data_IF_239773034370
#
_entry.id   IF_239773034370
#
_cell.length_a   1.000
_cell.length_b   1.000
_cell.length_c   1.000
_cell.angle_alpha   90.00
_cell.angle_beta   90.00
_cell.angle_gamma   90.00
#
_symmetry.space_group_name_H-M   'P 1'
#
loop_
_entity.id
_entity.type
_entity.pdbx_description
1 polymer ?
#
# COMPACT_ATOMS: atom_id res chain seq x y z
N UNK A 1 -38.82 -23.69 -33.62
CA UNK A 1 -39.13 -22.23 -33.06
C UNK A 1 -38.90 -21.91 -31.27
N UNK A 2 -37.97 -22.96 -30.57
CA UNK A 2 -37.70 -23.09 -29.37
C UNK A 2 -36.28 -23.09 -29.20
N UNK A 3 -36.11 -22.71 -28.02
CA UNK A 3 -34.92 -23.14 -27.60
C UNK A 3 -33.54 -22.22 -28.61
N UNK A 4 -33.00 -20.83 -28.32
CA UNK A 4 -32.07 -20.34 -28.10
C UNK A 4 -31.43 -20.64 -26.83
N UNK A 5 -30.54 -21.64 -26.35
CA UNK A 5 -29.80 -21.57 -25.26
C UNK A 5 -28.63 -20.63 -24.87
N UNK A 6 -29.24 -20.44 -23.70
CA UNK A 6 -28.18 -19.69 -22.47
C UNK A 6 -26.73 -19.48 -22.50
N UNK A 7 -26.36 -20.63 -24.25
CA UNK A 7 -24.73 -20.53 -24.30
C UNK A 7 -24.01 -19.56 -25.08
N UNK A 8 -24.92 -19.23 -26.05
CA UNK A 8 -25.01 -18.39 -27.59
C UNK A 8 -24.32 -17.01 -26.99
N UNK A 9 -25.13 -16.43 -25.60
CA UNK A 9 -25.19 -15.13 -25.54
C UNK A 9 -24.11 -15.09 -24.52
N UNK A 10 -22.91 -15.64 -23.95
CA UNK A 10 -22.00 -16.05 -23.60
C UNK A 10 -20.80 -16.00 -24.20
N UNK A 11 -20.65 -16.05 -25.90
CA UNK A 11 -19.86 -15.64 -26.73
C UNK A 11 -19.81 -14.62 -27.56
N UNK A 12 -21.07 -13.86 -27.35
CA UNK A 12 -21.14 -12.68 -27.76
C UNK A 12 -21.19 -11.16 -27.28
N UNK A 13 -20.76 -11.35 -25.69
CA UNK A 13 -20.65 -10.42 -24.58
C UNK A 13 -21.80 -9.48 -24.48
N UNK A 14 -23.01 -9.68 -25.02
CA UNK A 14 -24.31 -9.46 -24.97
C UNK A 14 -24.86 -9.27 -23.81
N UNK A 15 -24.85 -8.17 -22.88
CA UNK A 15 -25.40 -7.95 -21.41
C UNK A 15 -26.93 -7.95 -21.80
N UNK A 16 -27.46 -7.70 -20.71
CA UNK A 16 -29.08 -7.40 -20.51
C UNK A 16 -29.17 -5.90 -19.53
N UNK A 17 -29.80 -4.99 -20.10
CA UNK A 17 -29.96 -3.93 -18.82
C UNK A 17 -30.96 -4.41 -17.69
N UNK A 18 -30.34 -3.90 -16.19
CA UNK A 18 -31.19 -4.03 -14.93
C UNK A 18 -32.42 -3.63 -15.02
N UNK A 19 -32.97 -2.39 -16.18
CA UNK A 19 -33.94 -1.87 -15.81
C UNK A 19 -35.12 -2.18 -16.78
N UNK A 20 -34.66 -2.08 -18.14
CA UNK A 20 -35.48 -2.35 -19.30
C UNK A 20 -35.45 -3.69 -19.70
N UNK A 21 -34.65 -4.54 -19.21
CA UNK A 21 -34.28 -6.09 -20.09
C UNK A 21 -33.87 -5.99 -21.48
N UNK A 22 -33.63 -4.83 -21.65
CA UNK A 22 -33.26 -4.83 -23.04
C UNK A 22 -31.41 -5.28 -23.64
N UNK A 23 -31.00 -6.33 -24.60
CA UNK A 23 -30.03 -6.51 -24.62
C UNK A 23 -29.00 -6.15 -25.61
N UNK A 24 -27.46 -5.44 -24.96
CA UNK A 24 -26.91 -4.82 -25.63
C UNK A 24 -25.40 -5.04 -25.92
N UNK A 25 -24.98 -5.27 -26.42
CA UNK A 25 -23.03 -5.11 -25.97
C UNK A 25 -22.32 -3.88 -25.56
N UNK A 26 -22.82 -2.35 -25.64
CA UNK A 26 -22.54 -1.58 -25.20
C UNK A 26 -23.43 -0.99 -23.49
N UNK A 27 -23.58 -1.79 -23.03
CA UNK A 27 -24.15 -1.08 -21.54
C UNK A 27 -22.95 -0.50 -20.63
N UNK A 28 -23.69 0.11 -19.79
CA UNK A 28 -22.88 0.71 -18.60
C UNK A 28 -22.87 0.14 -17.35
N UNK A 29 -21.70 -0.32 -16.64
CA UNK A 29 -21.92 -0.39 -15.61
C UNK A 29 -22.30 0.30 -14.38
N UNK A 30 -22.86 0.06 -13.72
CA UNK A 30 -23.03 1.01 -12.32
C UNK A 30 -21.79 1.03 -11.50
N UNK A 31 -21.47 2.39 -11.37
CA UNK A 31 -20.24 3.06 -10.84
C UNK A 31 -19.65 2.30 -9.64
N UNK A 32 -20.85 2.23 -9.01
CA UNK A 32 -20.81 1.16 -7.72
C UNK A 32 -20.38 0.29 -7.12
N UNK A 33 -20.99 -0.71 -7.89
CA UNK A 33 -20.93 -2.42 -7.61
C UNK A 33 -20.25 -3.05 -8.88
N UNK A 34 -20.23 -2.25 -10.23
CA UNK A 34 -20.34 -2.57 -11.56
C UNK A 34 -20.88 -4.44 -11.74
N UNK A 35 -21.60 -4.82 -10.84
CA UNK A 35 -22.34 -5.81 -11.08
C UNK A 35 -23.85 -5.97 -12.18
N UNK A 36 -24.01 -4.66 -12.00
CA UNK A 36 -25.66 -4.52 -12.70
C UNK A 36 -25.11 -3.40 -13.82
N UNK A 37 -25.72 -3.38 -15.23
CA UNK A 37 -25.55 -2.68 -16.32
C UNK A 37 -27.12 -2.52 -16.72
N UNK A 38 -26.70 -1.13 -17.40
CA UNK A 38 -27.82 -0.16 -17.92
C UNK A 38 -27.66 0.75 -19.14
N UNK A 39 -28.39 0.77 -19.80
CA UNK A 39 -28.32 1.55 -21.52
C UNK A 39 -27.73 2.85 -21.35
N UNK A 40 -28.48 3.83 -19.76
CA UNK A 40 -27.97 4.98 -19.98
C UNK A 40 -28.91 5.19 -18.40
N UNK A 41 -28.25 6.41 -17.77
CA UNK A 41 -28.44 6.90 -16.88
C UNK A 41 -29.98 7.57 -16.09
N UNK A 42 -30.86 6.76 -17.25
CA UNK A 42 -32.33 6.77 -17.04
C UNK A 42 -32.75 6.05 -16.36
N UNK A 43 -32.25 4.80 -17.18
CA UNK A 43 -32.71 3.24 -16.87
C UNK A 43 -31.73 3.14 -15.41
N UNK A 44 -30.86 3.42 -15.19
CA UNK A 44 -30.01 3.53 -14.12
C UNK A 44 -31.12 4.29 -12.69
N UNK A 45 -31.78 5.25 -13.37
CA UNK A 45 -31.78 5.85 -12.37
C UNK A 45 -33.88 5.33 -12.24
N UNK A 46 -34.40 4.84 -13.25
CA UNK A 46 -35.22 4.06 -12.82
C UNK A 46 -35.58 2.52 -12.01
N UNK A 47 -34.47 1.81 -12.25
CA UNK A 47 -34.00 1.12 -10.89
C UNK A 47 -33.51 1.31 -9.57
N UNK A 48 -32.79 2.36 -9.46
CA UNK A 48 -32.38 3.27 -8.24
C UNK A 48 -33.21 2.37 -7.44
N UNK A 49 -34.15 2.81 -7.20
CA UNK A 49 -34.72 2.55 -5.71
C UNK A 49 -34.94 1.02 -5.36
N UNK A 50 -34.96 0.42 -6.44
CA UNK A 50 -34.75 -1.34 -5.97
C UNK A 50 -33.31 -1.58 -5.63
N UNK A 51 -32.14 -1.42 -6.88
CA UNK A 51 -30.62 -1.46 -6.51
C UNK A 51 -30.58 -0.88 -5.88
N UNK A 52 -30.56 0.22 -4.98
CA UNK A 52 -29.77 1.17 -3.71
C UNK A 52 -29.11 0.31 -2.82
N UNK A 53 -30.30 -0.46 -1.55
CA UNK A 53 -29.48 -1.25 -1.00
C UNK A 53 -28.60 -2.45 -1.14
N UNK A 54 -29.10 -3.74 -1.89
CA UNK A 54 -27.79 -4.04 -3.09
C UNK A 54 -26.55 -3.42 -3.24
N UNK A 55 -26.68 -2.62 -3.88
CA UNK A 55 -25.43 -2.05 -4.58
C UNK A 55 -24.71 -1.96 -3.74
N UNK A 56 -25.31 -1.16 -2.02
CA UNK A 56 -24.83 -0.34 -1.13
C UNK A 56 -24.04 -1.98 -0.88
N UNK A 57 -24.88 -3.14 -0.38
CA UNK A 57 -24.48 -5.13 0.02
C UNK A 57 -23.44 -5.45 -0.25
N UNK A 58 -23.20 -5.37 -1.66
CA UNK A 58 -22.26 -6.02 -2.98
C UNK A 58 -21.22 -4.65 -3.06
N UNK A 59 -21.36 -3.77 -2.84
CA UNK A 59 -20.15 -3.12 -2.42
C UNK A 59 -19.53 -3.07 -1.57
N UNK A 60 -20.02 -3.17 -0.21
CA UNK A 60 -19.46 -3.88 1.17
C UNK A 60 -18.74 -5.05 0.60
N UNK A 61 -19.44 -5.64 0.40
CA UNK A 61 -18.62 -6.82 -0.33
C UNK A 61 -17.31 -7.27 -0.84
N UNK A 62 -17.77 -6.48 -2.02
CA UNK A 62 -15.95 -6.47 -2.60
C UNK A 62 -15.12 -5.80 -1.72
N UNK A 63 -15.61 -4.51 -0.91
CA UNK A 63 -14.52 -4.07 0.05
C UNK A 63 -14.04 -4.87 0.79
N UNK A 64 -14.78 -5.68 1.53
CA UNK A 64 -14.25 -6.61 2.36
C UNK A 64 -13.59 -7.82 1.76
N UNK A 65 -14.02 -8.39 0.26
CA UNK A 65 -13.24 -9.34 -0.19
C UNK A 65 -12.01 -8.62 -0.54
N UNK A 66 -11.53 -7.65 -1.17
CA UNK A 66 -10.18 -6.97 -1.37
C UNK A 66 -9.83 -6.28 -0.34
N UNK A 67 -10.63 -5.80 0.75
CA UNK A 67 -9.55 -5.54 2.73
C UNK A 67 -8.39 -6.80 2.95
N UNK A 68 -9.02 -8.21 2.41
CA UNK A 68 -8.53 -9.07 3.18
C UNK A 68 -8.33 -10.12 2.30
N UNK A 69 -8.07 -9.99 0.94
CA UNK A 69 -7.52 -10.97 -0.32
C UNK A 69 -5.73 -10.54 0.75
N UNK A 70 -5.11 -11.43 -0.16
CA UNK A 70 -3.88 -12.04 0.47
C UNK A 70 -3.13 -11.14 -0.68
N UNK A 71 -2.06 -9.89 -0.25
CA UNK A 71 -1.16 -9.72 -0.77
C UNK A 71 -0.19 -10.25 0.12
N UNK A 72 0.46 -10.90 -0.76
CA UNK A 72 2.21 -11.18 -0.77
C UNK A 72 3.11 -9.99 -0.23
N UNK A 73 4.18 -10.22 0.52
CA UNK A 73 4.63 -9.12 0.78
C UNK A 73 4.28 -7.64 1.38
N UNK A 74 4.87 -6.24 0.84
CA UNK A 74 4.64 -5.32 1.70
C UNK A 74 4.49 -4.27 0.42
N UNK A 75 3.34 -3.34 0.93
CA UNK A 75 3.38 -2.09 -0.46
C UNK A 75 3.98 -1.50 -1.56
N UNK A 76 5.78 -1.71 -0.89
CA UNK A 76 6.64 -1.66 -2.15
C UNK A 76 6.70 -2.51 -2.99
N UNK A 77 6.38 -3.97 -2.80
CA UNK A 77 6.65 -4.63 -3.95
C UNK A 77 8.21 -5.39 -3.86
N UNK A 78 8.37 -5.51 -4.84
CA UNK A 78 9.67 -5.99 -5.49
C UNK A 78 10.73 -4.67 -5.85
N UNK A 79 12.17 -5.00 -5.79
CA UNK A 79 12.79 -4.17 -6.49
C UNK A 79 13.41 -4.46 -7.79
N UNK A 80 13.32 -3.65 -9.05
CA UNK A 80 12.81 -3.97 -10.18
C UNK A 80 14.52 -4.60 -10.86
N UNK A 81 15.79 -4.38 -9.79
CA UNK A 81 16.74 -5.26 -10.43
C UNK A 81 17.35 -5.92 -9.59
N UNK A 82 16.91 -6.26 -8.49
CA UNK A 82 17.42 -7.74 -8.10
C UNK A 82 16.35 -9.01 -7.62
N UNK A 83 14.93 -8.27 -8.10
CA UNK A 83 13.98 -9.10 -8.11
C UNK A 83 13.34 -9.49 -6.22
N UNK A 84 14.27 -9.05 -5.44
CA UNK A 84 13.92 -9.33 -4.21
C UNK A 84 12.89 -8.48 -3.76
N UNK A 85 11.56 -9.01 -2.46
CA UNK A 85 11.14 -8.08 -1.49
C UNK A 85 11.89 -6.62 -1.24
N UNK A 86 11.33 -5.69 -1.13
CA UNK A 86 11.52 -4.57 -1.00
C UNK A 86 11.60 -4.42 0.48
N UNK A 87 12.54 -4.27 1.10
CA UNK A 87 13.50 -3.69 2.25
C UNK A 87 12.63 -3.10 3.65
N UNK A 88 11.46 -3.59 4.45
CA UNK A 88 10.59 -3.36 5.32
C UNK A 88 10.66 -3.65 6.57
N UNK A 89 11.15 -3.54 7.56
CA UNK A 89 11.15 -3.33 8.78
C UNK A 89 10.12 -2.90 9.41
N UNK A 90 8.78 -3.67 9.48
CA UNK A 90 8.02 -3.09 10.33
C UNK A 90 8.13 -3.03 11.78
N UNK A 91 8.73 -3.69 12.41
CA UNK A 91 9.04 -3.45 14.05
C UNK A 91 10.30 -2.64 14.32
N UNK A 92 11.17 -2.52 13.34
CA UNK A 92 12.02 -1.34 13.67
C UNK A 92 11.63 0.02 13.43
N UNK A 93 10.57 0.04 12.68
CA UNK A 93 9.60 1.33 12.04
C UNK A 93 8.63 1.80 13.53
N UNK A 94 8.00 0.67 13.78
CA UNK A 94 7.38 0.72 14.96
C UNK A 94 7.89 1.06 16.48
N UNK A 95 9.06 0.90 16.55
CA UNK A 95 9.81 1.45 17.69
C UNK A 95 10.40 2.94 17.28
N UNK A 96 10.95 3.14 16.51
CA UNK A 96 11.49 4.60 16.09
C UNK A 96 10.24 5.56 16.55
N UNK A 97 10.66 6.60 17.89
CA UNK A 97 10.28 7.78 18.82
C UNK A 97 9.91 8.02 17.71
N UNK A 98 8.97 9.05 17.79
CA UNK A 98 9.06 10.40 17.31
C UNK A 98 9.84 11.43 17.09
N UNK A 99 9.95 11.01 18.02
CA UNK A 99 11.57 12.19 18.57
C UNK A 99 13.17 11.98 17.87
N UNK A 100 12.47 10.48 17.58
CA UNK A 100 14.14 9.69 16.63
C UNK A 100 14.04 10.13 14.98
N UNK A 101 15.36 10.81 14.84
CA UNK A 101 15.27 11.23 13.30
C UNK A 101 15.13 9.45 12.73
N UNK A 102 14.92 8.84 13.50
CA UNK A 102 14.87 7.48 12.17
C UNK A 102 13.36 7.22 12.16
N UNK A 103 12.49 7.52 12.66
CA UNK A 103 11.19 7.29 12.17
C UNK A 103 10.98 7.77 10.71
N UNK A 104 12.16 8.41 9.79
CA UNK A 104 11.81 8.61 8.50
C UNK A 104 13.10 7.78 8.00
N UNK A 105 13.89 7.06 8.86
CA UNK A 105 14.74 6.63 7.96
C UNK A 105 14.28 5.02 7.04
N UNK A 106 13.43 4.69 6.94
CA UNK A 106 12.82 3.56 6.09
C UNK A 106 13.14 3.88 4.87
N UNK A 107 13.23 5.49 4.28
CA UNK A 107 13.31 5.82 2.95
C UNK A 107 14.78 5.93 2.50
N UNK A 108 15.90 5.01 3.32
CA UNK A 108 16.97 5.39 3.28
C UNK A 108 17.29 4.09 2.45
N UNK A 109 16.91 2.77 2.77
CA UNK A 109 16.57 1.73 2.60
C UNK A 109 15.95 1.61 0.73
N UNK A 110 15.46 2.25 0.39
CA UNK A 110 14.65 2.01 -0.52
C UNK A 110 14.90 4.02 -1.64
N UNK A 111 15.46 3.58 -2.35
CA UNK A 111 15.57 5.10 -3.09
C UNK A 111 14.21 4.91 -4.35
N UNK A 112 13.78 5.90 -4.55
CA UNK A 112 13.10 6.38 -5.40
C UNK A 112 13.55 7.35 -6.74
N UNK A 113 14.35 6.37 -7.84
CA UNK A 113 15.04 7.47 -8.65
C UNK A 113 14.57 9.29 -9.89
N UNK A 114 15.18 10.25 -9.60
CA UNK A 114 14.78 11.50 -10.01
C UNK A 114 14.10 11.62 -11.39
N UNK A 115 15.10 10.25 -12.19
CA UNK A 115 14.64 10.14 -13.56
C UNK A 115 13.04 9.86 -13.92
N UNK A 116 12.78 8.59 -13.08
CA UNK A 116 11.55 7.91 -13.83
C UNK A 116 10.77 7.13 -12.69
N UNK A 117 11.53 7.99 -11.52
CA UNK A 117 10.53 7.56 -10.46
C UNK A 117 10.19 6.10 -9.42
N UNK A 118 11.18 5.32 -10.12
CA UNK A 118 10.83 4.05 -9.89
C UNK A 118 11.54 3.79 -8.67
N UNK A 119 11.29 3.09 -8.01
CA UNK A 119 11.78 2.44 -6.25
C UNK A 119 13.07 1.72 -6.69
N UNK A 120 13.83 1.53 -6.33
CA UNK A 120 15.28 0.89 -6.11
C UNK A 120 15.34 0.89 -4.93
N UNK A 121 15.88 -1.23 -4.50
CA UNK A 121 16.74 -1.24 -3.03
C UNK A 121 18.19 -0.19 -3.01
N UNK A 122 18.45 0.41 -1.98
CA UNK A 122 19.62 1.40 -1.93
C UNK A 122 20.79 0.24 -2.58
N UNK A 123 20.83 -1.00 -1.87
CA UNK A 123 22.38 -1.90 -2.19
C UNK A 123 22.37 -1.77 -3.67
N UNK A 124 20.88 -1.87 -4.94
CA UNK A 124 20.93 -2.27 -6.34
C UNK A 124 21.54 -0.79 -6.40
N UNK A 125 20.94 0.33 -5.92
CA UNK A 125 21.07 1.89 -6.26
C UNK A 125 22.64 2.18 -6.16
N UNK A 126 23.45 1.66 -4.75
CA UNK A 126 25.19 2.33 -4.42
C UNK A 126 25.50 1.26 -5.08
N UNK A 127 25.52 -0.32 -5.64
CA UNK A 127 25.82 -1.09 -6.67
C UNK A 127 26.50 -0.22 -7.69
N UNK A 128 25.23 -0.06 -8.31
CA UNK A 128 25.39 0.44 -9.63
C UNK A 128 26.31 2.10 -9.71
N UNK A 129 26.08 2.67 -8.87
CA UNK A 129 27.12 4.15 -8.74
C UNK A 129 28.57 3.06 -8.24
N UNK A 130 28.79 2.41 -7.50
CA UNK A 130 30.15 1.97 -7.48
C UNK A 130 30.61 1.79 -8.69
N UNK A 131 30.34 1.10 -9.47
CA UNK A 131 30.45 0.29 -10.71
C UNK A 131 30.63 1.34 -11.66
N UNK A 132 30.09 2.94 -11.92
CA UNK A 132 30.33 3.53 -12.54
C UNK A 132 31.55 4.54 -12.07
N UNK A 133 31.69 4.58 -10.85
CA UNK A 133 32.45 5.00 -10.54
C UNK A 133 34.21 4.28 -10.88
N UNK A 134 34.02 2.73 -10.30
CA UNK A 134 35.14 1.95 -10.79
C UNK A 134 35.96 2.00 -12.19
N UNK A 135 34.62 2.02 -13.39
CA UNK A 135 34.69 2.03 -14.72
C UNK A 135 34.75 3.67 -15.28
N UNK A 136 34.88 4.29 -14.29
CA UNK A 136 35.20 6.14 -13.98
C UNK A 136 34.22 6.36 -15.55
N UNK A 137 32.67 5.93 -15.27
CA UNK A 137 31.75 6.90 -16.43
C UNK A 137 31.29 7.41 -15.61
N UNK A 138 30.31 8.49 -16.29
CA UNK A 138 28.95 9.19 -15.56
C UNK A 138 28.26 8.21 -15.15
N UNK A 139 27.60 8.70 -13.99
CA UNK A 139 26.60 8.20 -13.02
C UNK A 139 25.40 8.36 -13.98
N UNK A 140 24.69 7.56 -14.10
CA UNK A 140 23.05 7.43 -14.76
C UNK A 140 22.13 6.47 -13.75
N UNK A 141 20.85 7.24 -13.46
CA UNK A 141 19.60 6.45 -12.93
C UNK A 141 20.27 4.63 -13.15
N UNK A 142 20.02 3.74 -12.68
CA UNK A 142 20.04 2.50 -12.29
C UNK A 142 19.01 1.94 -13.20
N UNK A 143 18.02 2.15 -13.07
CA UNK A 143 16.84 1.60 -13.82
C UNK A 143 16.79 2.28 -15.31
N UNK A 144 16.31 3.28 -15.29
CA UNK A 144 15.69 4.05 -16.68
C UNK A 144 17.39 4.70 -17.59
N UNK A 145 18.46 4.34 -17.04
CA UNK A 145 19.34 4.79 -17.87
C UNK A 145 19.81 5.98 -18.01
N UNK A 146 18.43 6.78 -17.78
CA UNK A 146 18.87 8.57 -18.55
C UNK A 146 19.92 9.24 -17.59
N UNK A 147 20.66 9.94 -17.99
CA UNK A 147 21.83 10.54 -17.03
C UNK A 147 21.00 11.61 -15.62
N UNK A 148 22.03 11.37 -14.85
CA UNK A 148 21.71 12.07 -13.81
C UNK A 148 22.27 13.74 -13.85
N UNK A 149 21.87 14.83 -12.97
CA UNK A 149 22.33 15.67 -12.95
C UNK A 149 23.69 15.85 -12.19
N UNK A 150 24.08 16.49 -12.77
CA UNK A 150 25.32 16.68 -12.20
C UNK A 150 26.04 16.76 -10.96
N UNK A 151 24.69 17.68 -10.46
CA UNK A 151 24.92 18.10 -9.07
C UNK A 151 23.71 17.22 -7.97
N UNK A 152 24.62 16.12 -7.67
CA UNK A 152 24.49 15.69 -6.31
C UNK A 152 24.51 16.88 -5.23
N UNK A 153 24.07 18.09 -5.44
CA UNK A 153 23.85 18.86 -3.98
C UNK A 153 22.79 17.94 -3.04
N UNK A 154 22.75 17.44 -1.85
CA UNK A 154 22.79 16.81 -0.87
C UNK A 154 21.79 17.98 0.09
N UNK A 155 21.51 18.94 -0.67
CA UNK A 155 20.04 19.60 -0.59
C UNK A 155 18.84 19.26 -1.50
N UNK A 156 17.72 18.52 -1.22
CA UNK A 156 16.98 18.05 -1.65
C UNK A 156 15.81 19.67 -1.78
N UNK A 157 15.47 20.14 -2.82
CA UNK A 157 15.59 21.66 -3.44
C UNK A 157 13.95 21.12 -2.57
N UNK A 158 13.34 21.94 -1.65
CA UNK A 158 11.63 21.77 -1.84
C UNK A 158 11.13 22.34 -2.92
N UNK A 159 10.21 20.93 -3.29
CA UNK A 159 9.85 21.39 -4.60
C UNK A 159 8.35 21.87 -4.37
N UNK A 160 7.58 22.73 -5.31
CA UNK A 160 6.20 23.34 -4.73
C UNK A 160 5.41 22.14 -4.50
N UNK A 161 4.71 21.76 -3.93
CA UNK A 161 3.81 20.80 -4.00
C UNK A 161 2.61 20.49 -4.99
N UNK A 162 1.85 21.60 -5.32
CA UNK A 162 1.24 22.37 -6.77
C UNK A 162 1.45 21.57 -7.30
N UNK A 163 3.09 21.23 -8.23
CA UNK A 163 3.97 21.21 -9.40
C UNK A 163 4.18 19.76 -9.47
N UNK A 164 3.79 18.77 -8.42
CA UNK A 164 4.68 17.67 -8.11
C UNK A 164 3.58 16.61 -8.13
N UNK A 165 3.40 16.34 -9.37
CA UNK A 165 2.65 15.02 -9.88
C UNK A 165 2.84 13.64 -9.65
N UNK A 166 4.10 13.21 -9.14
CA UNK A 166 5.01 11.78 -8.86
C UNK A 166 4.81 12.19 -7.58
N UNK A 167 3.59 10.61 -7.21
CA UNK A 167 3.83 10.72 -5.87
C UNK A 167 4.74 10.04 -4.87
N UNK A 168 5.82 9.28 -5.21
CA UNK A 168 6.93 9.42 -4.73
C UNK A 168 7.51 10.28 -4.83
N UNK A 169 7.70 11.57 -5.07
CA UNK A 169 8.76 12.80 -4.87
C UNK A 169 7.52 13.50 -3.67
N UNK A 170 6.31 13.19 -3.69
CA UNK A 170 5.60 13.64 -2.65
C UNK A 170 5.76 13.03 -1.81
N UNK A 171 6.03 11.75 -1.29
CA UNK A 171 6.28 11.12 -0.07
C UNK A 171 8.12 11.67 0.50
N UNK A 172 8.46 11.81 -0.60
CA UNK A 172 9.75 12.13 0.28
C UNK A 172 10.01 13.91 0.74
N UNK A 173 8.94 15.07 -0.41
CA UNK A 173 8.91 16.40 0.03
C UNK A 173 7.84 16.46 1.27
N UNK A 174 7.03 15.58 1.49
CA UNK A 174 6.48 15.38 2.88
C UNK A 174 7.15 15.36 3.96
N UNK A 175 8.42 14.31 4.14
CA UNK A 175 9.00 13.85 4.75
C UNK A 175 10.06 15.09 5.39
N UNK A 176 10.25 16.21 4.05
CA UNK A 176 11.62 16.71 4.18
C UNK A 176 10.92 17.98 4.76
N UNK A 177 9.56 18.59 4.53
CA UNK A 177 9.23 19.21 5.12
C UNK A 177 8.45 19.00 6.73
N UNK A 178 8.23 17.85 7.22
CA UNK A 178 7.73 17.27 8.30
C UNK A 178 9.43 17.42 9.43
N UNK A 179 10.47 17.35 8.67
CA UNK A 179 11.72 17.44 9.53
C UNK A 179 12.39 18.67 9.72
N UNK A 180 11.62 19.42 9.24
CA UNK A 180 11.82 20.86 8.58
C UNK A 180 10.75 21.59 10.08
N UNK A 181 9.86 20.78 10.79
CA UNK A 181 8.58 21.31 11.62
C UNK A 181 7.79 21.97 10.81
N UNK A 182 7.50 22.23 9.44
CA UNK A 182 6.30 22.54 8.18
C UNK A 182 4.97 21.22 8.25
N UNK A 183 4.51 20.99 9.25
CA UNK A 183 4.01 19.90 9.28
C UNK A 183 2.73 19.82 8.31
N UNK A 184 2.03 21.33 8.28
CA UNK A 184 0.59 21.72 7.70
C UNK A 184 1.63 21.27 5.68
N UNK A 185 2.47 21.78 5.46
CA UNK A 185 2.89 21.61 4.32
C UNK A 185 2.73 19.98 3.96
N UNK A 186 3.60 19.31 5.01
CA UNK A 186 3.71 17.54 5.21
C UNK A 186 2.56 17.35 4.43
N UNK A 187 1.46 17.24 5.69
CA UNK A 187 0.37 16.86 5.53
C UNK A 187 -0.44 17.33 3.68
N UNK A 188 -0.44 18.18 3.41
CA UNK A 188 -0.60 18.71 2.30
C UNK A 188 -0.05 17.70 0.66
N UNK A 189 1.15 17.59 1.25
CA UNK A 189 2.04 16.63 -0.16
C UNK A 189 1.69 15.31 0.40
N UNK A 190 1.56 14.68 1.32
CA UNK A 190 0.92 13.30 1.89
C UNK A 190 -0.53 12.89 1.27
N UNK A 191 -1.40 14.13 1.52
CA UNK A 191 -2.29 14.05 0.74
C UNK A 191 -2.62 14.38 -0.31
N UNK A 192 -1.75 14.68 -1.11
CA UNK A 192 -1.73 14.91 -3.00
C UNK A 192 -1.12 13.29 -3.39
N UNK A 193 0.08 12.64 -2.82
CA UNK A 193 0.49 11.35 -2.66
C UNK A 193 -0.73 10.08 -2.77
N UNK A 194 -1.35 10.36 -1.33
CA UNK A 194 -2.58 9.17 -1.12
C UNK A 194 -3.74 9.50 -2.42
N UNK A 195 -3.99 10.41 -2.84
CA UNK A 195 -5.17 11.35 -3.65
C UNK A 195 -4.38 10.05 -5.21
N UNK A 196 -3.67 10.21 -5.36
CA UNK A 196 -2.40 9.60 -6.17
C UNK A 196 -2.28 8.01 -6.52
N UNK A 197 -3.22 7.55 -5.02
CA UNK A 197 -2.80 6.23 -4.78
C UNK A 197 -1.53 5.86 -3.68
N UNK A 198 -0.88 6.36 -3.45
CA UNK A 198 0.43 6.29 -2.65
C UNK A 198 -0.27 5.60 -1.18
N UNK A 199 0.20 4.56 -1.23
CA UNK A 199 -0.12 3.18 0.12
C UNK A 199 -0.01 4.12 1.31
N UNK A 200 1.57 4.51 1.43
CA UNK A 200 2.47 4.89 2.51
C UNK A 200 1.77 6.77 2.57
N UNK A 201 1.67 7.25 1.69
CA UNK A 201 0.94 8.68 2.26
C UNK A 201 -0.23 8.04 2.82
N UNK A 202 -1.25 7.19 2.48
CA UNK A 202 -2.50 7.15 3.23
C UNK A 202 -2.40 7.02 4.53
N UNK A 203 -1.15 6.32 4.73
CA UNK A 203 -0.68 5.66 5.94
C UNK A 203 -0.11 7.51 7.05
N UNK A 204 0.79 8.16 6.13
CA UNK A 204 0.54 9.64 6.93
C UNK A 204 0.20 10.28 7.15
N UNK A 205 -1.04 10.42 6.48
CA UNK A 205 -2.50 11.10 6.70
C UNK A 205 -3.20 10.35 7.65
N UNK A 206 -3.23 9.01 7.92
CA UNK A 206 -4.31 8.76 8.72
C UNK A 206 -3.75 9.67 10.41
N UNK A 207 -1.86 9.01 10.03
CA UNK A 207 -1.27 9.42 11.24
C UNK A 207 -1.20 10.71 12.08
N UNK A 208 -1.11 11.59 10.84
CA UNK A 208 -1.47 12.78 11.28
C UNK A 208 -3.03 13.06 11.59
N UNK A 209 -4.22 12.29 11.29
CA UNK A 209 -4.79 12.65 11.19
C UNK A 209 -5.18 12.48 12.64
N UNK A 210 -4.69 11.17 13.09
CA UNK A 210 -5.09 10.59 14.83
C UNK A 210 -4.38 11.66 16.12
N UNK A 211 -3.12 11.91 15.39
CA UNK A 211 -2.15 12.87 16.39
C UNK A 211 -2.70 14.10 16.08
N UNK A 212 -3.33 14.98 15.19
CA UNK A 212 -3.13 16.68 14.94
C UNK A 212 -2.07 16.72 14.17
N UNK A 213 -1.20 16.73 14.04
CA UNK A 213 -0.06 16.76 13.32
C UNK A 213 -0.46 17.86 12.10
N UNK A 214 0.47 19.04 12.15
CA UNK A 214 -0.06 20.02 10.82
C UNK A 214 -1.50 19.81 9.97
N UNK A 215 -2.86 19.54 11.01
CA UNK A 215 -3.97 18.84 10.94
C UNK A 215 -4.64 18.66 12.00
N UNK A 216 -6.20 19.60 12.07
CA UNK A 216 -6.82 19.05 12.95
C UNK A 216 -7.33 17.23 13.63
N UNK A 217 -7.15 16.66 14.42
CA UNK A 217 -7.61 15.89 14.58
C UNK A 217 -8.95 15.52 13.80
N UNK A 218 -8.88 14.25 13.41
CA UNK A 218 -10.00 13.44 12.81
C UNK A 218 -10.12 11.65 12.91
N UNK A 219 -10.45 11.52 14.03
CA UNK A 219 -10.23 9.84 13.70
C UNK A 219 -11.05 8.88 12.87
N UNK A 220 -12.27 9.65 12.56
CA UNK A 220 -13.25 8.63 11.39
C UNK A 220 -12.26 9.16 10.23
N UNK A 221 -11.72 10.28 9.47
CA UNK A 221 -11.67 10.06 8.29
C UNK A 221 -9.69 9.86 8.68
N UNK A 222 -9.18 9.48 9.53
CA UNK A 222 -7.98 8.42 10.02
C UNK A 222 -8.16 6.98 9.87
N UNK A 223 -8.94 6.39 10.84
CA UNK A 223 -9.31 5.19 10.13
C UNK A 223 -9.71 5.01 8.68
N UNK A 224 -9.85 5.74 8.26
CA UNK A 224 -10.93 5.09 6.72
C UNK A 224 -9.57 5.65 5.98
N UNK A 225 -8.66 6.09 5.83
CA UNK A 225 -7.35 6.28 5.74
C UNK A 225 -6.44 4.71 6.01
N UNK A 226 -6.22 4.70 7.25
CA UNK A 226 -5.48 3.30 7.56
C UNK A 226 -6.33 1.95 6.84
N UNK A 227 -7.69 2.02 6.51
CA UNK A 227 -8.05 0.80 6.11
C UNK A 227 -7.51 0.81 4.35
N UNK A 228 -7.85 2.01 3.96
CA UNK A 228 -7.04 1.75 2.37
C UNK A 228 -5.37 1.89 2.42
N UNK A 229 -4.88 2.13 3.37
CA UNK A 229 -3.27 1.35 3.06
C UNK A 229 -3.20 0.37 3.48
N UNK A 230 -3.98 -0.25 4.27
CA UNK A 230 -4.28 -1.74 4.88
C UNK A 230 -4.86 -2.80 3.81
N UNK A 231 -5.43 -2.14 3.16
CA UNK A 231 -6.09 -2.65 1.70
C UNK A 231 -5.24 -2.98 0.68
N UNK A 232 -4.08 -1.78 0.87
CA UNK A 232 -2.64 -1.48 -0.29
C UNK A 232 -1.61 -2.46 0.09
N UNK A 233 -1.74 -2.83 1.54
CA UNK A 233 -0.53 -4.05 1.63
C UNK A 233 0.22 -3.36 3.06
N UNK A 234 0.07 -2.31 3.15
CA UNK A 234 0.81 -1.61 4.40
C UNK A 234 0.80 -2.37 5.93
N UNK A 235 1.91 -2.50 6.42
CA UNK A 235 1.67 -3.59 7.21
C UNK A 235 1.38 -3.13 8.43
N UNK A 236 2.21 -1.93 8.70
CA UNK A 236 2.13 -1.33 10.06
C UNK A 236 0.36 -0.94 10.18
N UNK A 237 0.02 -0.12 8.71
CA UNK A 237 -1.59 0.00 8.97
C UNK A 237 -2.72 -1.09 9.03
N UNK A 238 -2.36 -1.82 8.55
CA UNK A 238 -2.48 -3.25 9.00
C UNK A 238 -3.18 -3.73 10.26
N UNK A 239 -2.10 -4.14 10.83
CA UNK A 239 -1.62 -4.05 12.87
C UNK A 239 -3.09 -2.30 13.35
N UNK A 240 -2.93 -1.77 12.35
CA UNK A 240 -3.69 -0.34 13.42
C UNK A 240 -5.18 -0.37 12.47
N UNK A 241 -5.35 -1.23 11.54
CA UNK A 241 -6.73 -1.89 11.52
C UNK A 241 -7.21 -2.85 12.24
N UNK A 242 -6.75 -3.66 12.49
CA UNK A 242 -6.89 -4.34 13.47
C UNK A 242 -7.22 -4.01 15.08
N UNK A 243 -6.41 -2.51 15.46
CA UNK A 243 -6.91 -2.75 16.64
C UNK A 243 -8.12 -1.88 16.46
N UNK A 244 -8.55 -1.19 15.93
CA UNK A 244 -9.65 -0.10 15.03
C UNK A 244 -10.88 -0.93 15.09
N UNK A 245 -10.85 -2.13 14.48
CA UNK A 245 -11.79 -3.72 14.54
C UNK A 245 -12.24 -4.35 15.96
N UNK A 246 -10.71 -4.42 16.69
CA UNK A 246 -10.78 -4.88 17.74
C UNK A 246 -11.82 -3.52 18.78
N UNK A 247 -11.09 -2.47 19.02
CA UNK A 247 -11.91 -1.32 19.29
C UNK A 247 -13.06 -1.30 19.18
N UNK A 248 -14.18 -1.36 18.07
CA UNK A 248 -15.87 -1.55 17.65
C UNK A 248 -15.68 -2.94 18.42
N UNK A 249 -15.13 -3.90 18.34
CA UNK A 249 -15.68 -5.28 19.06
C UNK A 249 -15.71 -6.25 17.93
N UNK A 250 -15.43 -6.05 16.97
CA UNK A 250 -15.21 -6.94 15.99
C UNK A 250 -14.01 -7.56 16.04
N UNK A 251 -14.03 -8.13 16.65
CA UNK A 251 -12.86 -9.43 17.45
C UNK A 251 -12.08 -10.42 16.08
N UNK A 252 -13.29 -11.19 15.51
CA UNK A 252 -13.02 -11.76 14.04
C UNK A 252 -12.57 -10.82 12.73
N UNK A 253 -12.70 -9.99 12.86
CA UNK A 253 -12.08 -8.79 11.65
C UNK A 253 -10.45 -8.81 12.44
N UNK A 254 -10.51 -8.02 13.58
CA UNK A 254 -9.32 -7.87 14.24
C UNK A 254 -8.29 -9.27 13.63
N UNK A 255 -8.58 -10.06 13.97
CA UNK A 255 -7.72 -11.66 14.30
C UNK A 255 -7.24 -11.53 12.50
N UNK A 256 -8.19 -11.39 11.68
CA UNK A 256 -7.84 -11.73 10.27
C UNK A 256 -6.83 -10.28 9.72
N UNK A 257 -7.11 -9.12 10.71
CA UNK A 257 -5.91 -8.40 10.37
C UNK A 257 -4.81 -8.49 10.85
N UNK A 258 -4.62 -9.19 12.12
CA UNK A 258 -3.51 -9.30 12.64
C UNK A 258 -2.74 -10.55 12.30
N UNK A 259 -3.27 -11.49 11.35
CA UNK A 259 -2.62 -12.76 10.62
C UNK A 259 -2.47 -11.99 9.91
N UNK A 260 -2.57 -11.30 8.97
CA UNK A 260 -1.79 -11.07 7.33
C UNK A 260 -0.48 -10.11 8.37
N UNK A 261 -1.02 -9.38 9.21
CA UNK A 261 0.31 -8.62 9.60
C UNK A 261 1.36 -9.13 9.99
N UNK A 262 1.06 -10.12 10.92
CA UNK A 262 1.88 -10.74 11.44
C UNK A 262 2.70 -11.85 10.45
N UNK A 263 1.63 -12.51 9.06
CA UNK A 263 2.20 -12.45 7.86
C UNK A 263 3.52 -11.93 7.18
N UNK A 264 3.56 -10.33 7.57
CA UNK A 264 4.37 -9.48 6.94
C UNK A 264 5.52 -9.31 7.84
N UNK A 265 5.74 -10.10 9.08
CA UNK A 265 6.95 -9.88 9.66
C UNK A 265 6.09 -8.53 11.31
N UNK A 266 5.40 -8.05 11.36
CA UNK A 266 4.75 -7.08 12.23
C UNK A 266 4.79 -8.22 13.91
N UNK A 267 5.59 -8.33 14.65
CA UNK A 267 5.68 -9.11 15.91
C UNK A 267 4.73 -8.21 16.74
N UNK A 268 4.37 -7.02 16.72
CA UNK A 268 3.09 -6.47 17.51
C UNK A 268 1.76 -7.51 17.68
N UNK A 269 1.44 -7.37 16.32
CA UNK A 269 0.16 -8.37 15.53
C UNK A 269 0.01 -9.52 16.30
N UNK A 270 1.19 -9.89 16.38
CA UNK A 270 1.69 -11.55 16.59
C UNK A 270 1.53 -11.81 18.72
N UNK A 271 2.12 -10.51 19.01
CA UNK A 271 1.36 -10.51 20.50
C UNK A 271 -0.03 -9.99 20.59
N UNK A 272 -0.77 -9.36 19.87
CA UNK A 272 -2.13 -9.08 20.40
C UNK A 272 -3.10 -10.53 19.54
N UNK A 273 -2.24 -11.45 18.77
CA UNK A 273 -3.07 -12.55 18.62
C UNK A 273 -2.82 -13.65 19.68
N UNK A 274 -1.74 -13.68 20.56
CA UNK A 274 -1.07 -14.12 21.11
C UNK A 274 -2.10 -13.90 22.93
N UNK A 275 -2.49 -13.00 23.27
CA UNK A 275 -3.79 -12.09 24.12
C UNK A 275 -4.74 -12.98 23.61
N UNK A 276 -4.95 -12.43 22.54
CA UNK A 276 -6.49 -13.09 22.38
C UNK A 276 -6.87 -14.24 22.14
N UNK A 277 -5.48 -15.64 22.41
CA UNK A 277 -5.46 -16.78 22.38
C UNK A 277 -5.67 -17.17 23.79
N UNK A 278 -5.07 -16.23 24.86
CA UNK A 278 -5.16 -16.23 26.02
C UNK A 278 -6.64 -15.93 26.05
N UNK A 279 -6.89 -14.93 25.71
CA UNK A 279 -8.39 -14.75 26.10
C UNK A 279 -9.46 -15.43 25.39
N UNK A 280 -9.27 -16.21 24.73
CA UNK A 280 -9.85 -17.23 23.98
C UNK A 280 -10.70 -16.64 22.81
N UNK A 281 -10.55 -16.02 22.49
CA UNK A 281 -11.45 -15.69 21.05
C UNK A 281 -10.74 -15.69 19.56
N UNK A 282 -9.25 -15.82 20.13
CA UNK A 282 -8.24 -16.83 19.05
C UNK A 282 -7.92 -18.17 19.00
N UNK A 283 -8.22 -19.10 17.96
CA UNK A 283 -7.74 -20.27 18.11
C UNK A 283 -6.25 -20.82 18.67
N UNK A 284 -6.33 -21.89 18.73
CA UNK A 284 -4.76 -22.57 18.47
C UNK A 284 -4.40 -22.68 16.90
N UNK A 285 -5.01 -23.20 16.36
CA UNK A 285 -4.70 -23.29 15.01
C UNK A 285 -4.26 -21.98 14.20
N UNK A 286 -5.39 -20.95 14.70
CA UNK A 286 -4.95 -19.32 13.99
C UNK A 286 -3.69 -19.18 14.60
N UNK A 287 -3.16 -18.48 15.79
CA UNK A 287 -2.52 -18.13 16.55
C UNK A 287 -1.06 -18.99 15.96
N UNK A 288 -0.99 -20.52 15.90
CA UNK A 288 -0.11 -21.50 15.53
C UNK A 288 0.27 -21.06 14.21
N UNK A 289 -0.81 -21.03 13.08
CA UNK A 289 -0.76 -20.29 11.76
C UNK A 289 0.34 -19.04 11.86
N UNK A 290 -0.01 -18.32 12.68
CA UNK A 290 0.47 -16.77 12.30
C UNK A 290 1.95 -16.82 13.00
N UNK A 291 2.28 -17.33 14.10
CA UNK A 291 3.56 -17.65 14.69
C UNK A 291 4.77 -18.55 13.50
N UNK A 292 4.31 -19.37 12.82
CA UNK A 292 4.84 -20.04 11.78
C UNK A 292 5.09 -19.14 10.52
N UNK A 293 3.92 -17.94 10.57
CA UNK A 293 3.83 -17.41 8.97
C UNK A 293 5.11 -15.97 9.02
N UNK A 294 5.20 -15.60 10.83
CA UNK A 294 5.67 -14.20 11.04
C UNK A 294 7.59 -14.80 10.97
N UNK A 295 7.56 -15.85 11.72
CA UNK A 295 9.05 -16.67 11.63
C UNK A 295 9.23 -16.51 9.87
N UNK A 296 8.98 -17.10 9.49
CA UNK A 296 9.08 -17.32 7.72
C UNK A 296 9.21 -15.78 6.85
N UNK A 297 8.25 -14.73 7.39
CA UNK A 297 8.57 -13.73 7.14
C UNK A 297 10.03 -13.00 7.59
N UNK A 298 10.23 -13.15 8.73
CA UNK A 298 11.30 -12.58 9.18
C UNK A 298 12.70 -13.22 9.15
N UNK A 299 12.62 -14.68 8.43
CA UNK A 299 13.84 -15.39 7.99
C UNK A 299 14.24 -14.89 6.69
N UNK A 300 12.88 -15.12 5.70
CA UNK A 300 13.30 -14.56 4.38
C UNK A 300 13.58 -12.96 4.11
N UNK A 301 13.39 -11.99 4.97
CA UNK A 301 13.86 -10.77 5.48
C UNK A 301 15.25 -10.67 5.85
N UNK A 302 15.40 -11.81 6.65
CA UNK A 302 17.12 -11.45 6.81
C UNK A 302 17.93 -11.94 5.51
N UNK A 303 17.45 -13.37 4.94
CA UNK A 303 18.19 -13.75 3.89
C UNK A 303 18.50 -12.69 2.52
N UNK A 304 17.19 -11.88 2.22
CA UNK A 304 17.09 -10.74 1.56
C UNK A 304 17.92 -10.33 1.98
N UNK A 305 18.32 -9.63 2.94
CA UNK A 305 19.27 -8.19 3.32
C UNK A 305 20.55 -9.31 3.14
N UNK A 306 21.08 -10.04 3.61
CA UNK A 306 22.37 -10.56 3.40
C UNK A 306 23.21 -11.14 2.02
N UNK A 307 21.66 -11.47 1.37
CA UNK A 307 21.97 -11.47 -0.55
C UNK A 307 22.06 -9.94 -0.64
N UNK A 308 21.21 -9.16 -0.56
CA UNK A 308 22.08 -7.97 -0.96
C UNK A 308 23.21 -7.20 -0.87
N UNK A 309 23.31 -7.52 0.38
CA UNK A 309 24.85 -7.34 1.38
C UNK A 309 26.04 -8.30 0.63
N UNK A 310 26.11 -9.15 0.29
CA UNK A 310 27.04 -9.76 -1.15
C UNK A 310 27.17 -9.36 -1.80
N UNK A 311 25.89 -9.04 -2.83
CA UNK A 311 25.94 -8.83 -4.26
C UNK A 311 26.34 -7.24 -4.06
N UNK A 312 26.49 -6.47 -3.14
CA UNK A 312 27.05 -5.20 -2.84
C UNK A 312 28.80 -5.15 -2.68
N UNK A 313 29.06 -6.45 -1.68
CA UNK A 313 30.47 -6.25 -1.26
C UNK A 313 31.17 -6.68 -2.32
N UNK A 314 30.76 -7.99 -3.02
CA UNK A 314 31.19 -8.48 -4.83
C UNK A 314 31.37 -6.94 -5.44
N UNK A 315 30.47 -6.05 -5.50
CA UNK A 315 30.70 -5.37 -6.25
C UNK A 315 31.68 -4.37 -5.82
N UNK A 316 31.93 -3.93 -4.51
CA UNK A 316 33.12 -2.76 -4.14
C UNK A 316 34.90 -3.63 -4.07
N UNK A 317 34.51 -5.14 -4.52
CA UNK A 317 35.64 -5.60 -4.40
C UNK A 317 36.30 -5.60 -5.87
N UNK A 318 35.68 -5.49 -7.48
CA UNK A 318 36.17 -5.18 -8.31
C UNK A 318 36.23 -3.91 -8.47
#
# INVERSE_FOLDING_TARGET
>A
MYERTMDEDLQQGIGRCGACDSTSSSLLKCSGCRLVSYCGTECQGTDWSKHKSICKEKRRAIQEVMLFEHQEGNHFGECPICFLPMPFDADKIMKATAEDEEHYRYLKEITATSCCSTLVCTNCFDAHIITCCNERIKPTCPFCRSETPDKEKDDYELLDVAEIDNHQMLIKNGATLCGRGDHAAAFTSYKKAAKLGNIQGMYFVSTMLHCGIGVATNHGKANAYVIKAAAGGHPIARHEAGMYELYQGNAERAVRHFCIAASQGVTKSLDELKSGYKSGYVTKSEYEQALRSNQKAKEAMKDNEETRSQMLAETKRH
#
